data_IF_188750805335
#
_entry.id   IF_188750805335
#
_cell.length_a   1.000
_cell.length_b   1.000
_cell.length_c   1.000
_cell.angle_alpha   90.00
_cell.angle_beta   90.00
_cell.angle_gamma   90.00
#
_symmetry.space_group_name_H-M   'P 1'
#
loop_
_entity.id
_entity.type
_entity.pdbx_description
1 polymer ?
#
# COMPACT_ATOMS: atom_id res chain seq x y z
N UNK A 1 0.37 33.14 -2.59
CA UNK A 1 1.81 34.10 -2.77
C UNK A 1 2.43 32.84 -3.57
N UNK A 2 2.58 31.68 -3.70
CA UNK A 2 3.13 30.73 -4.61
C UNK A 2 2.28 29.93 -5.57
N UNK A 3 2.21 29.60 -6.66
CA UNK A 3 1.15 28.59 -7.52
C UNK A 3 1.21 27.79 -7.29
N UNK A 4 0.13 26.52 -7.34
CA UNK A 4 0.03 25.27 -7.16
C UNK A 4 1.50 24.62 -7.88
N UNK A 5 1.57 25.11 -9.29
CA UNK A 5 2.66 24.21 -10.25
C UNK A 5 3.76 24.77 -9.32
N UNK A 6 4.35 25.86 -8.89
CA UNK A 6 5.56 26.33 -8.85
C UNK A 6 5.66 25.64 -7.29
N UNK A 7 4.84 25.37 -6.32
CA UNK A 7 4.88 24.76 -4.74
C UNK A 7 5.47 23.12 -5.62
N UNK A 8 4.59 22.36 -6.49
CA UNK A 8 5.03 21.52 -6.98
C UNK A 8 6.62 21.23 -7.48
N UNK A 9 6.51 21.77 -8.74
CA UNK A 9 8.30 21.49 -9.34
C UNK A 9 9.24 22.29 -7.92
N UNK A 10 8.92 22.45 -7.47
CA UNK A 10 10.42 23.39 -5.87
C UNK A 10 10.35 22.20 -5.25
N UNK A 11 8.93 21.40 -4.97
CA UNK A 11 8.89 20.28 -3.68
C UNK A 11 9.35 19.09 -4.76
N UNK A 12 9.47 19.08 -6.03
CA UNK A 12 9.80 17.60 -6.54
C UNK A 12 11.59 17.86 -6.93
N UNK A 13 12.29 19.16 -6.41
CA UNK A 13 13.46 19.48 -7.27
C UNK A 13 13.83 19.01 -5.60
N UNK A 14 13.57 19.65 -4.56
CA UNK A 14 14.38 19.12 -3.02
C UNK A 14 14.21 17.98 -2.81
N UNK A 15 12.95 17.01 -3.17
CA UNK A 15 13.30 15.87 -3.25
C UNK A 15 13.85 15.17 -3.75
N UNK A 16 14.27 15.40 -4.99
CA UNK A 16 15.54 14.77 -5.87
C UNK A 16 16.60 15.10 -5.27
N UNK A 17 16.83 16.03 -5.15
CA UNK A 17 18.33 16.53 -4.05
C UNK A 17 18.43 16.14 -3.17
N UNK A 18 17.76 16.08 -2.16
CA UNK A 18 17.77 15.41 -0.82
C UNK A 18 17.89 13.74 -0.97
N UNK A 19 17.27 13.16 -1.87
CA UNK A 19 17.21 11.62 -2.49
C UNK A 19 18.75 11.65 -2.94
N UNK A 20 19.17 12.15 -3.90
CA UNK A 20 20.72 12.04 -3.92
C UNK A 20 22.09 12.32 -2.77
N UNK A 21 21.74 13.20 -1.85
CA UNK A 21 22.10 13.24 -0.71
C UNK A 21 22.30 12.50 0.22
N UNK A 22 20.60 11.28 0.25
CA UNK A 22 20.74 10.66 0.99
C UNK A 22 21.62 9.15 0.12
N UNK A 23 21.80 9.27 -0.77
CA UNK A 23 22.54 7.99 -1.61
C UNK A 23 24.30 8.57 -1.42
N UNK A 24 24.55 9.63 -1.58
CA UNK A 24 25.98 10.08 -1.13
C UNK A 24 25.99 9.80 0.33
N UNK A 25 25.28 10.23 1.34
CA UNK A 25 25.48 10.06 2.60
C UNK A 25 26.43 9.11 3.14
N UNK A 26 27.38 9.29 3.66
CA UNK A 26 28.63 8.74 4.70
C UNK A 26 28.70 8.46 6.08
N UNK A 27 27.66 9.31 6.64
CA UNK A 27 27.54 9.30 8.33
C UNK A 27 25.85 9.76 8.70
N UNK A 28 25.57 9.12 9.83
CA UNK A 28 24.14 9.10 10.07
C UNK A 28 23.72 10.37 10.20
N UNK A 29 24.47 11.37 10.91
CA UNK A 29 23.96 12.50 10.96
C UNK A 29 23.64 13.23 9.37
N UNK A 30 24.56 12.89 8.64
CA UNK A 30 23.82 13.57 7.00
C UNK A 30 23.03 13.10 6.39
N UNK A 31 22.95 11.57 6.39
CA UNK A 31 21.64 10.56 5.75
C UNK A 31 20.23 11.67 6.75
N UNK A 32 19.99 11.61 8.59
CA UNK A 32 19.09 12.26 8.90
C UNK A 32 18.72 13.89 8.52
N UNK A 33 19.38 14.66 7.90
CA UNK A 33 19.69 15.99 7.83
C UNK A 33 19.05 15.83 6.41
N UNK A 34 19.19 14.81 4.87
CA UNK A 34 19.09 14.91 4.34
C UNK A 34 17.40 14.45 4.20
N UNK A 35 17.47 13.41 5.11
CA UNK A 35 15.62 12.80 5.14
C UNK A 35 14.53 13.81 5.33
N UNK A 36 15.53 14.53 6.42
CA UNK A 36 14.36 15.96 7.14
C UNK A 36 13.74 17.10 5.82
N UNK A 37 15.66 17.27 4.60
CA UNK A 37 15.44 18.20 3.82
C UNK A 37 14.34 17.30 2.78
N UNK A 38 14.01 15.68 2.40
CA UNK A 38 13.47 15.20 1.33
C UNK A 38 11.73 14.87 2.06
N UNK A 39 11.56 15.15 3.75
CA UNK A 39 10.42 15.19 3.96
C UNK A 39 10.09 16.76 3.85
N UNK A 40 10.08 17.77 3.02
CA UNK A 40 10.35 19.06 3.51
C UNK A 40 9.49 18.99 1.74
N UNK A 41 10.23 18.38 0.63
CA UNK A 41 10.29 18.27 -0.38
C UNK A 41 8.54 16.81 -0.83
N UNK A 42 8.73 15.98 0.17
CA UNK A 42 7.40 15.28 -0.12
C UNK A 42 6.29 16.09 0.43
N UNK A 43 6.30 16.83 1.69
CA UNK A 43 5.05 17.09 2.21
C UNK A 43 4.44 18.34 1.30
N UNK A 44 6.00 19.44 0.41
CA UNK A 44 5.00 20.20 -0.94
C UNK A 44 4.44 19.58 -1.75
N UNK A 45 4.94 18.28 -2.33
CA UNK A 45 4.05 17.57 -3.22
C UNK A 45 3.01 16.98 -2.39
N UNK A 46 2.95 16.48 -1.83
CA UNK A 46 1.57 15.73 -1.24
C UNK A 46 0.66 17.34 -0.74
N UNK A 47 0.97 18.10 -0.48
CA UNK A 47 0.18 19.17 0.20
C UNK A 47 -0.82 19.76 -1.19
N UNK A 48 -0.11 19.90 -2.54
CA UNK A 48 -0.55 20.24 -3.99
C UNK A 48 -1.23 19.56 -4.59
N UNK A 49 -0.85 18.45 -4.24
CA UNK A 49 -1.71 17.02 -5.50
C UNK A 49 -3.04 17.35 -5.25
N UNK A 50 -3.60 17.46 -4.31
CA UNK A 50 -5.11 17.37 -4.21
C UNK A 50 -5.72 18.79 -5.19
N UNK A 51 -5.05 19.93 -4.90
CA UNK A 51 -5.46 20.87 -5.57
C UNK A 51 -5.22 21.05 -6.78
N UNK A 52 -4.02 20.33 -7.46
CA UNK A 52 -3.88 20.52 -8.66
C UNK A 52 -4.74 19.38 -9.44
N UNK A 53 -5.23 18.25 -8.91
CA UNK A 53 -6.39 17.37 -9.38
C UNK A 53 -7.59 18.32 -9.46
N UNK A 54 -8.05 18.89 -8.99
CA UNK A 54 -9.08 20.06 -8.47
C UNK A 54 -9.46 20.95 -9.79
N UNK A 55 -7.75 21.29 -10.38
CA UNK A 55 -7.68 22.22 -11.32
C UNK A 55 -7.63 21.52 -12.23
N UNK A 56 -6.97 20.31 -12.51
CA UNK A 56 -7.34 19.76 -13.92
C UNK A 56 -8.59 18.94 -14.74
N UNK A 57 -9.17 18.31 -13.53
CA UNK A 57 -10.19 17.75 -13.41
C UNK A 57 -11.89 18.90 -13.51
N UNK A 58 -12.71 18.64 -14.28
CA UNK A 58 -13.92 19.76 -13.90
C UNK A 58 -15.04 18.54 -12.86
N UNK A 59 -15.30 19.79 -11.92
CA UNK A 59 -16.20 18.97 -11.01
C UNK A 59 -16.61 17.73 -10.90
N UNK A 60 -17.53 17.59 -12.49
CA UNK A 60 -18.61 15.98 -12.16
C UNK A 60 -17.32 14.94 -12.17
N UNK A 61 -16.33 14.75 -12.46
CA UNK A 61 -15.01 14.11 -12.66
C UNK A 61 -13.99 13.88 -11.97
N UNK A 62 -13.97 15.15 -10.84
CA UNK A 62 -13.28 14.61 -9.78
C UNK A 62 -13.15 13.02 -8.84
N UNK A 63 -14.13 13.16 -8.63
CA UNK A 63 -14.09 11.24 -8.60
C UNK A 63 -13.03 10.48 -9.21
N UNK A 64 -13.32 10.71 -10.31
CA UNK A 64 -12.55 9.81 -11.55
C UNK A 64 -10.71 10.19 -11.23
N UNK A 65 -10.52 11.40 -11.06
CA UNK A 65 -9.54 11.71 -10.81
C UNK A 65 -8.70 11.88 -9.69
N UNK A 66 -9.85 11.43 -8.76
CA UNK A 66 -9.28 11.25 -7.35
C UNK A 66 -9.05 9.42 -7.51
N UNK A 67 -9.37 8.90 -7.91
CA UNK A 67 -10.09 7.35 -7.91
C UNK A 67 -8.44 6.95 -8.48
N UNK A 68 -7.98 7.64 -9.97
CA UNK A 68 -6.46 7.01 -10.21
C UNK A 68 -5.45 7.35 -9.70
N UNK A 69 -5.87 8.67 -9.00
CA UNK A 69 -4.63 9.06 -8.20
C UNK A 69 -4.08 7.92 -6.80
N UNK A 70 -5.30 7.81 -6.22
CA UNK A 70 -5.52 6.81 -5.38
C UNK A 70 -4.84 5.10 -5.70
N UNK A 71 -5.81 5.03 -6.89
CA UNK A 71 -5.52 3.83 -7.47
C UNK A 71 -3.56 3.04 -7.86
N UNK A 72 -2.79 4.57 -7.89
CA UNK A 72 -1.63 4.65 -8.18
C UNK A 72 -0.94 4.50 -7.04
N UNK A 73 -1.45 5.76 -5.84
CA UNK A 73 -1.06 5.65 -4.58
C UNK A 73 -0.69 4.21 -4.00
N UNK A 74 -1.89 3.26 -4.05
CA UNK A 74 -2.44 2.27 -3.53
C UNK A 74 -1.20 0.65 -4.11
N UNK A 75 -1.13 0.83 -5.63
CA UNK A 75 -0.03 -0.15 -6.56
C UNK A 75 1.34 0.16 -6.09
N UNK A 76 1.17 1.35 -6.19
CA UNK A 76 2.73 2.06 -5.66
C UNK A 76 2.79 1.80 -4.19
N UNK A 77 2.12 1.57 -3.27
CA UNK A 77 2.38 1.12 -1.94
C UNK A 77 2.40 -0.33 -2.22
N UNK A 78 1.75 -1.23 -2.24
CA UNK A 78 1.85 -2.65 -2.44
C UNK A 78 3.12 -3.35 -3.30
N UNK A 79 3.89 -2.72 -4.45
CA UNK A 79 5.11 -2.50 -4.79
C UNK A 79 6.02 -2.43 -4.13
N UNK A 80 5.95 -1.29 -3.38
CA UNK A 80 7.60 -0.63 -2.78
C UNK A 80 8.24 -1.63 -1.84
N UNK A 81 7.50 -2.92 -1.14
CA UNK A 81 8.36 -3.80 -0.39
C UNK A 81 9.18 -4.53 -1.25
N UNK A 82 8.11 -5.12 -2.07
CA UNK A 82 9.11 -6.00 -3.49
C UNK A 82 10.03 -5.23 -4.35
N UNK A 83 9.91 -4.24 -4.71
CA UNK A 83 11.45 -3.52 -5.51
C UNK A 83 12.09 -3.04 -4.16
N UNK A 84 11.93 -3.14 -3.13
CA UNK A 84 12.93 -2.45 -2.04
C UNK A 84 13.59 -3.84 -1.86
N UNK A 85 12.76 -4.77 -1.88
CA UNK A 85 13.45 -6.07 -1.36
C UNK A 85 14.56 -6.84 -2.29
N UNK A 86 13.89 -6.61 -3.95
CA UNK A 86 14.49 -6.66 -5.33
C UNK A 86 15.99 -6.48 -4.85
N UNK A 87 15.73 -4.89 -4.92
CA UNK A 87 17.08 -4.00 -4.87
C UNK A 87 17.99 -4.56 -3.91
N UNK A 88 17.62 -4.71 -2.48
CA UNK A 88 18.35 -4.67 -1.68
C UNK A 88 19.18 -6.40 -1.89
N UNK A 89 19.03 -7.27 -2.45
CA UNK A 89 19.52 -8.53 -2.69
C UNK A 89 20.49 -8.41 -4.05
N UNK A 90 20.56 -6.54 -4.76
CA UNK A 90 21.71 -7.02 -5.60
C UNK A 90 22.21 -5.69 -5.56
N UNK A 91 21.93 -4.86 -4.71
CA UNK A 91 22.40 -3.60 -4.49
C UNK A 91 22.37 -2.84 -3.36
N UNK A 92 23.32 -2.24 -3.03
CA UNK A 92 23.16 -1.18 -1.36
C UNK A 92 22.16 -0.77 -1.36
N UNK A 93 22.27 -0.36 0.08
CA UNK A 93 20.53 0.68 0.39
C UNK A 93 20.56 1.78 -0.46
N UNK A 94 21.93 2.63 -0.42
CA UNK A 94 22.18 4.02 -1.36
C UNK A 94 21.37 3.68 -2.54
N UNK A 95 21.10 2.56 -3.18
CA UNK A 95 20.12 2.30 -4.54
C UNK A 95 18.74 2.61 -4.38
N UNK A 96 18.02 2.29 -3.01
CA UNK A 96 16.71 2.72 -2.68
C UNK A 96 16.42 4.00 -2.76
N UNK A 97 17.39 4.82 -2.17
CA UNK A 97 17.22 6.18 -2.78
C UNK A 97 17.59 6.69 -4.27
N UNK A 98 18.41 6.13 -5.32
CA UNK A 98 19.13 6.49 -5.91
C UNK A 98 18.23 6.11 -6.96
N UNK A 99 17.11 4.93 -6.93
CA UNK A 99 15.98 5.04 -7.92
C UNK A 99 14.74 6.02 -7.82
N UNK A 100 14.76 6.58 -7.45
CA UNK A 100 13.92 7.86 -7.11
C UNK A 100 14.59 9.18 -7.72
N UNK A 101 15.99 9.22 -8.25
CA UNK A 101 16.50 10.56 -8.73
C UNK A 101 15.83 10.37 -10.42
N UNK A 102 16.20 9.12 -11.64
CA UNK A 102 15.81 9.26 -12.59
C UNK A 102 13.96 9.06 -12.72
N UNK A 103 13.20 8.66 -11.76
CA UNK A 103 12.14 8.55 -11.62
C UNK A 103 11.34 10.51 -11.52
N UNK A 104 12.15 10.67 -10.65
CA UNK A 104 11.67 12.30 -10.00
C UNK A 104 12.33 13.58 -11.37
N UNK A 105 13.58 12.79 -11.98
CA UNK A 105 13.41 13.77 -13.46
C UNK A 105 12.33 13.71 -14.57
N UNK A 106 12.08 12.46 -14.26
CA UNK A 106 11.34 11.74 -15.59
C UNK A 106 9.73 13.11 -14.95
N UNK A 107 9.29 12.68 -13.95
CA UNK A 107 8.14 13.45 -12.95
C UNK A 107 8.62 15.37 -13.20
N UNK A 108 9.81 15.43 -13.03
CA UNK A 108 9.64 16.78 -13.23
C UNK A 108 9.70 17.29 -14.76
N UNK A 109 9.89 16.68 -15.84
CA UNK A 109 10.10 17.05 -17.30
C UNK A 109 8.42 16.82 -17.35
N UNK A 110 7.90 15.98 -16.76
CA UNK A 110 6.47 15.81 -17.46
C UNK A 110 5.23 17.19 -16.74
N UNK A 111 6.11 17.35 -15.36
CA UNK A 111 5.79 18.17 -14.31
C UNK A 111 5.59 20.26 -15.61
N UNK A 112 6.95 19.93 -15.69
CA UNK A 112 7.51 20.96 -16.30
C UNK A 112 6.39 21.23 -18.27
N UNK A 113 6.14 20.47 -18.74
CA UNK A 113 5.27 20.02 -20.31
C UNK A 113 3.57 20.39 -19.80
N UNK A 114 3.69 19.49 -18.86
CA UNK A 114 1.85 19.02 -18.35
C UNK A 114 1.58 19.71 -17.54
N UNK A 115 2.07 20.10 -16.58
CA UNK A 115 1.18 20.97 -15.75
C UNK A 115 0.77 22.65 -16.21
N UNK A 116 -0.51 22.87 -16.05
CA UNK A 116 -1.51 24.43 -16.46
C UNK A 116 -0.28 24.89 -15.51
N UNK A 117 -0.29 26.57 -16.43
CA UNK A 117 0.14 27.56 -15.55
C UNK A 117 -0.97 28.13 -14.92
N UNK A 118 -0.59 28.31 -13.52
CA UNK A 118 -1.81 28.71 -12.11
C UNK A 118 -1.58 29.93 -12.43
N UNK A 119 -1.88 31.48 -13.00
CA UNK A 119 -2.16 32.69 -12.33
C UNK A 119 -2.44 32.92 -10.91
N UNK A 120 -1.45 33.77 -10.22
CA UNK A 120 -1.97 34.26 -9.31
C UNK A 120 -2.83 35.28 -9.26
N UNK A 121 -4.00 35.46 -9.68
CA UNK A 121 -5.07 36.30 -9.73
C UNK A 121 -5.74 36.37 -8.33
N UNK A 122 -5.38 37.53 -7.65
CA UNK A 122 -6.29 38.19 -6.25
C UNK A 122 -5.68 38.14 -4.81
N UNK A 123 -4.90 39.10 -4.76
CA UNK A 123 -4.89 39.55 -3.20
C UNK A 123 -5.27 38.87 -2.31
N UNK A 124 -4.29 37.96 -1.46
CA UNK A 124 -4.51 36.99 -0.45
C UNK A 124 -3.72 37.10 0.94
N UNK A 125 -3.72 36.52 1.46
CA UNK A 125 -2.93 36.68 3.18
C UNK A 125 -1.88 36.86 3.24
N UNK A 126 -0.90 37.51 4.25
CA UNK A 126 0.32 36.96 4.18
C UNK A 126 0.15 35.52 5.13
N UNK A 127 1.58 34.91 4.56
CA UNK A 127 1.83 33.20 5.07
C UNK A 127 1.90 33.86 6.80
N UNK A 128 1.39 33.27 7.69
CA UNK A 128 0.88 33.28 8.43
C UNK A 128 2.05 31.98 9.27
N UNK A 129 3.26 32.64 9.12
CA UNK A 129 4.59 31.60 10.04
C UNK A 129 4.68 31.78 11.24
N UNK A 130 4.22 32.16 12.27
CA UNK A 130 3.94 32.15 13.67
C UNK A 130 3.21 30.76 13.51
N UNK A 131 1.82 30.51 13.11
CA UNK A 131 0.48 29.74 12.92
C UNK A 131 1.77 28.61 12.55
N UNK A 132 2.46 28.61 11.51
CA UNK A 132 2.72 27.39 10.53
C UNK A 132 3.94 26.82 11.88
N UNK A 133 4.96 27.55 12.59
CA UNK A 133 5.94 27.36 13.51
C UNK A 133 5.15 26.60 14.69
N UNK A 134 3.73 26.99 15.17
CA UNK A 134 3.27 26.30 15.99
C UNK A 134 2.57 24.85 15.70
N UNK A 135 2.29 25.22 14.63
CA UNK A 135 1.64 23.54 13.70
C UNK A 135 3.18 22.86 13.96
N UNK A 136 4.04 23.21 13.66
CA UNK A 136 5.06 22.00 13.46
C UNK A 136 5.34 21.90 14.84
N UNK A 137 5.48 22.54 15.76
CA UNK A 137 5.71 22.41 16.95
C UNK A 137 4.82 21.32 17.54
N UNK A 138 3.26 21.96 17.71
CA UNK A 138 2.46 20.83 18.35
C UNK A 138 2.59 19.62 17.96
N UNK A 139 2.67 19.39 16.62
CA UNK A 139 2.60 17.75 15.72
C UNK A 139 4.03 17.66 15.75
N UNK A 140 5.00 17.86 15.78
CA UNK A 140 6.70 17.69 16.42
C UNK A 140 6.75 16.69 17.66
N UNK A 141 6.01 17.72 18.77
CA UNK A 141 6.27 16.90 20.00
C UNK A 141 5.77 15.82 20.73
N UNK A 142 4.20 16.07 19.93
CA UNK A 142 3.55 14.57 19.68
C UNK A 142 4.53 13.90 19.47
N UNK A 143 4.78 13.65 18.12
CA UNK A 143 5.86 12.46 17.92
C UNK A 143 6.75 11.98 18.18
N UNK A 144 7.84 13.11 18.91
CA UNK A 144 8.60 12.89 19.71
C UNK A 144 8.24 11.91 20.91
N UNK A 145 7.27 13.18 21.33
CA UNK A 145 6.56 11.91 22.89
C UNK A 145 6.20 10.61 22.70
N UNK A 146 5.47 10.24 21.66
CA UNK A 146 4.83 9.04 21.10
C UNK A 146 6.37 8.56 21.27
N UNK A 147 6.97 8.84 20.28
CA UNK A 147 8.62 7.95 19.70
C UNK A 147 9.65 7.42 20.86
N UNK A 148 9.55 8.58 22.19
CA UNK A 148 10.31 8.46 23.18
C UNK A 148 9.84 7.38 24.55
N UNK A 149 8.34 7.55 24.19
CA UNK A 149 7.34 6.54 25.15
C UNK A 149 7.99 5.21 24.63
N UNK A 150 7.55 4.81 23.18
CA UNK A 150 8.01 3.67 22.34
C UNK A 150 9.50 3.24 22.39
N UNK A 151 10.96 4.29 22.83
CA UNK A 151 11.86 3.43 22.75
C UNK A 151 12.02 3.42 24.04
N UNK A 152 11.31 3.86 25.00
CA UNK A 152 12.03 3.72 26.44
C UNK A 152 12.70 5.20 26.88
N UNK A 153 12.50 5.92 26.39
CA UNK A 153 13.22 7.73 26.90
C UNK A 153 12.81 7.90 28.52
N UNK A 154 13.45 8.59 28.89
CA UNK A 154 13.26 9.25 30.74
C UNK A 154 12.18 10.12 30.35
N UNK A 155 11.08 9.39 31.52
CA UNK A 155 9.69 10.52 31.76
C UNK A 155 9.60 11.40 31.70
N UNK A 156 11.25 12.33 32.40
CA UNK A 156 11.33 13.58 31.98
C UNK A 156 11.06 13.96 30.98
N UNK A 157 11.95 13.75 30.15
CA UNK A 157 11.61 14.24 29.16
C UNK A 157 10.49 14.14 28.05
N UNK A 158 9.96 12.62 28.18
CA UNK A 158 8.39 12.66 27.95
C UNK A 158 7.04 13.93 28.44
N UNK A 159 7.25 13.85 29.87
CA UNK A 159 6.29 14.73 30.26
C UNK A 159 7.27 16.29 29.90
N UNK A 160 8.00 16.77 29.65
CA UNK A 160 8.76 17.95 29.33
C UNK A 160 7.75 18.53 27.52
N UNK A 161 7.87 16.98 27.14
CA UNK A 161 7.53 17.71 25.63
C UNK A 161 5.93 17.97 25.15
N UNK A 162 5.21 16.34 26.46
CA UNK A 162 3.86 16.60 26.34
C UNK A 162 3.60 17.85 27.41
N UNK A 163 4.26 18.45 28.33
CA UNK A 163 4.02 20.16 28.28
C UNK A 163 4.05 21.33 27.51
N UNK A 164 5.15 20.87 27.02
CA UNK A 164 5.30 21.55 25.49
C UNK A 164 4.50 21.61 24.62
N UNK A 165 3.95 20.48 24.38
CA UNK A 165 2.54 20.36 23.08
C UNK A 165 1.41 20.79 23.62
N UNK A 166 1.14 20.61 25.24
CA UNK A 166 -0.36 21.16 25.60
C UNK A 166 0.13 23.35 25.72
N UNK A 167 1.43 23.47 26.21
CA UNK A 167 1.41 24.74 25.86
C UNK A 167 1.03 25.45 24.72
N UNK A 168 2.33 25.04 24.19
CA UNK A 168 1.60 25.36 22.59
C UNK A 168 0.96 25.10 21.53
N UNK A 169 0.28 23.99 21.85
CA UNK A 169 -0.86 23.71 21.25
C UNK A 169 -2.71 24.35 21.58
N UNK A 170 -2.39 24.88 23.38
CA UNK A 170 -3.39 25.94 23.82
C UNK A 170 -3.41 27.35 23.02
N UNK A 171 -2.20 27.92 22.54
CA UNK A 171 -2.04 28.97 22.40
C UNK A 171 -2.33 28.65 20.51
N UNK A 172 -1.57 27.94 20.06
CA UNK A 172 -1.79 27.23 18.48
C UNK A 172 -3.36 27.60 18.26
N UNK A 173 -4.11 26.55 18.95
CA UNK A 173 -5.69 26.47 18.72
C UNK A 173 -6.40 27.65 19.18
N UNK A 174 -6.12 28.35 20.07
CA UNK A 174 -6.45 29.89 20.27
C UNK A 174 -6.39 31.02 19.53
N UNK A 175 -5.60 31.06 18.59
CA UNK A 175 -4.70 31.83 17.65
C UNK A 175 -5.92 31.46 16.45
N UNK A 176 -6.09 30.17 16.22
CA UNK A 176 -7.03 29.41 14.78
C UNK A 176 -7.93 29.69 15.07
N UNK A 177 -8.87 29.94 16.41
CA UNK A 177 -10.20 30.37 16.36
C UNK A 177 -10.03 32.00 16.09
N UNK A 178 -9.86 32.80 16.44
CA UNK A 178 -9.36 34.35 16.26
C UNK A 178 -8.99 34.61 14.77
N UNK A 179 -8.21 33.55 13.75
CA UNK A 179 -7.93 34.46 12.55
C UNK A 179 -9.32 33.90 11.43
N UNK A 180 -9.32 35.05 10.41
CA UNK A 180 -10.13 34.66 9.59
C UNK A 180 -10.21 34.05 8.57
N UNK A 181 -8.98 33.37 8.39
CA UNK A 181 -8.41 32.42 7.65
C UNK A 181 -7.32 32.04 8.08
N UNK A 182 -7.86 30.75 8.92
CA UNK A 182 -7.06 29.75 9.61
C UNK A 182 -6.25 28.58 8.54
N UNK A 183 -5.09 28.44 9.56
CA UNK A 183 -4.24 27.29 9.02
C UNK A 183 -5.28 25.79 9.10
N UNK A 184 -5.30 25.77 10.33
CA UNK A 184 -6.19 24.73 10.61
C UNK A 184 -8.08 24.93 11.27
N UNK A 185 -8.92 24.63 10.47
CA UNK A 185 -10.33 25.14 10.74
C UNK A 185 -11.00 24.52 11.51
N UNK A 186 -10.23 24.39 12.74
CA UNK A 186 -11.32 24.06 14.72
C UNK A 186 -12.14 24.34 14.59
N UNK A 187 -12.16 25.37 14.32
CA UNK A 187 -14.48 25.67 14.32
C UNK A 187 -14.97 24.46 13.72
N UNK A 188 -14.67 23.30 12.26
CA UNK A 188 -15.29 22.79 11.69
C UNK A 188 -15.08 20.97 12.96
N UNK A 189 -14.20 21.03 13.65
CA UNK A 189 -14.50 19.88 15.30
C UNK A 189 -15.83 19.78 15.62
N UNK A 190 -16.39 20.85 15.51
CA UNK A 190 -17.59 21.35 16.58
C UNK A 190 -18.84 20.88 15.78
N UNK A 191 -18.38 20.33 14.27
CA UNK A 191 -19.36 19.47 13.44
C UNK A 191 -19.21 17.98 14.02
N UNK A 192 -20.11 17.02 14.11
CA UNK A 192 -20.09 16.37 15.54
C UNK A 192 -19.55 15.31 13.90
N UNK A 193 -20.40 15.17 12.90
CA UNK A 193 -20.43 14.35 11.63
C UNK A 193 -18.60 14.35 11.15
N UNK A 194 -17.92 15.55 11.03
CA UNK A 194 -16.66 16.28 10.55
C UNK A 194 -15.70 15.44 11.71
N UNK A 195 -16.13 15.70 12.83
CA UNK A 195 -15.05 15.03 13.89
C UNK A 195 -15.17 13.78 14.02
N UNK A 196 -15.90 12.62 13.60
CA UNK A 196 -16.19 11.34 14.06
C UNK A 196 -15.13 11.15 12.64
N UNK A 197 -15.58 11.38 11.07
CA UNK A 197 -15.27 11.84 10.39
C UNK A 197 -13.48 11.26 10.18
N UNK A 198 -13.05 12.48 10.96
CA UNK A 198 -11.36 12.70 11.53
C UNK A 198 -11.07 11.63 12.00
N UNK A 199 -11.47 11.22 13.45
CA UNK A 199 -11.67 10.23 14.51
C UNK A 199 -11.11 9.02 13.30
N UNK A 200 -12.53 8.79 13.13
CA UNK A 200 -12.29 7.38 11.94
C UNK A 200 -11.28 7.11 11.40
N UNK A 201 -10.42 8.61 10.65
CA UNK A 201 -9.74 8.40 9.42
C UNK A 201 -8.42 7.91 10.57
N UNK A 202 -8.04 8.87 11.21
CA UNK A 202 -6.86 8.73 11.94
C UNK A 202 -7.01 7.58 12.83
N UNK A 203 -8.06 6.77 13.69
CA UNK A 203 -8.09 5.39 13.79
C UNK A 203 -7.58 4.34 13.13
N UNK A 204 -8.38 4.38 11.67
CA UNK A 204 -8.35 3.48 10.46
C UNK A 204 -6.89 3.99 9.75
N UNK A 205 -6.17 4.42 9.87
CA UNK A 205 -4.96 4.78 9.40
C UNK A 205 -4.07 4.36 10.38
N UNK A 206 -3.84 4.64 11.49
CA UNK A 206 -3.18 4.30 12.49
C UNK A 206 -3.22 3.03 12.44
N UNK A 207 -4.25 2.05 12.68
CA UNK A 207 -4.53 0.55 12.71
C UNK A 207 -3.93 -0.18 11.31
N UNK A 208 -4.40 0.50 10.01
CA UNK A 208 -3.38 -0.14 9.08
C UNK A 208 -2.19 -0.02 9.04
N UNK A 209 -1.52 1.11 9.74
CA UNK A 209 -0.39 1.07 9.60
C UNK A 209 0.47 0.01 10.92
N UNK A 210 -0.31 -0.06 11.98
CA UNK A 210 0.21 -1.18 12.90
C UNK A 210 0.18 -2.36 12.14
N UNK A 211 -1.17 -2.92 11.86
CA UNK A 211 -1.32 -4.25 11.03
C UNK A 211 -0.66 -4.49 10.24
N UNK A 212 -0.01 -3.52 9.40
CA UNK A 212 1.29 -3.60 8.25
C UNK A 212 2.74 -3.64 8.82
N UNK A 213 2.91 -3.35 9.76
CA UNK A 213 4.04 -3.03 10.46
C UNK A 213 4.19 -4.95 11.21
N UNK A 214 3.19 -4.56 12.09
CA UNK A 214 3.30 -5.98 13.66
C UNK A 214 2.87 -7.36 12.85
N UNK A 215 1.77 -6.81 11.92
CA UNK A 215 1.19 -8.24 11.52
C UNK A 215 2.11 -9.87 10.75
N UNK A 216 3.36 -9.22 10.12
CA UNK A 216 4.56 -9.58 9.62
C UNK A 216 5.26 -10.57 10.83
N UNK A 217 5.48 -9.84 11.59
CA UNK A 217 6.73 -10.14 12.92
C UNK A 217 5.81 -10.75 13.57
N UNK A 218 4.62 -10.81 14.21
CA UNK A 218 3.51 -11.76 14.74
C UNK A 218 3.62 -12.94 14.40
N UNK A 219 3.45 -12.87 13.14
CA UNK A 219 2.91 -14.62 12.10
C UNK A 219 4.50 -15.18 12.36
N UNK A 220 5.84 -13.96 12.38
CA UNK A 220 7.17 -14.96 12.07
C UNK A 220 7.59 -14.94 13.88
N UNK A 221 7.47 -14.71 14.34
CA UNK A 221 7.97 -14.61 15.89
C UNK A 221 7.04 -15.55 16.89
N UNK A 222 5.58 -15.15 17.02
CA UNK A 222 3.97 -15.72 17.83
C UNK A 222 4.01 -16.92 17.17
N UNK A 223 3.81 -17.02 15.58
CA UNK A 223 3.01 -18.29 15.43
C UNK A 223 4.15 -19.10 14.45
N UNK A 224 5.46 -18.98 14.44
CA UNK A 224 6.42 -19.75 13.87
C UNK A 224 6.60 -19.90 12.80
N UNK A 225 5.52 -19.20 11.97
CA UNK A 225 5.38 -19.03 10.10
C UNK A 225 6.90 -18.39 9.61
N UNK A 226 6.69 -19.42 8.77
CA UNK A 226 8.09 -19.57 7.23
C UNK A 226 7.65 -18.05 6.66
N UNK A 227 8.97 -17.20 6.40
CA UNK A 227 8.43 -15.79 5.26
C UNK A 227 7.78 -16.15 4.38
N UNK A 228 8.23 -17.01 3.85
CA UNK A 228 7.02 -17.63 2.44
C UNK A 228 5.53 -17.86 3.03
N UNK A 229 5.14 -18.42 4.33
CA UNK A 229 4.07 -19.00 4.92
C UNK A 229 3.30 -17.01 4.91
N UNK A 230 4.20 -16.81 5.52
CA UNK A 230 3.66 -14.83 6.20
C UNK A 230 3.47 -13.99 4.86
N UNK A 231 4.08 -14.10 3.85
CA UNK A 231 3.73 -13.74 2.92
C UNK A 231 2.75 -13.96 1.84
N UNK A 232 2.34 -15.15 1.56
CA UNK A 232 1.27 -15.81 1.13
C UNK A 232 -0.49 -15.94 2.27
N UNK A 233 0.11 -15.48 3.84
CA UNK A 233 -1.25 -14.69 4.59
C UNK A 233 -1.41 -13.45 4.05
N UNK A 234 -0.36 -12.89 3.79
CA UNK A 234 -0.58 -11.04 3.45
C UNK A 234 -0.92 -11.27 2.40
N UNK A 235 -1.35 -12.05 1.61
CA UNK A 235 -1.32 -11.78 -0.20
C UNK A 235 -3.00 -11.16 -0.16
N UNK A 236 -2.36 -9.78 -0.60
CA UNK A 236 -3.99 -9.23 -0.84
C UNK A 236 -4.94 -10.15 -1.41
N UNK A 237 -6.11 -10.41 -1.18
CA UNK A 237 -7.50 -11.21 -1.49
C UNK A 237 -7.57 -10.96 -3.69
N UNK A 238 -7.69 -9.59 -3.85
CA UNK A 238 -7.37 -9.51 -5.32
C UNK A 238 -6.53 -9.75 -6.09
N UNK A 239 -5.25 -9.94 -5.54
CA UNK A 239 -4.13 -9.90 -5.65
C UNK A 239 -4.20 -12.23 -6.31
N UNK A 240 -4.74 -12.60 -5.32
CA UNK A 240 -5.29 -13.80 -5.38
C UNK A 240 -6.00 -14.37 -6.67
N UNK A 241 -6.96 -13.73 -6.58
CA UNK A 241 -8.53 -13.85 -7.76
C UNK A 241 -7.43 -13.03 -8.74
N UNK A 242 -6.34 -12.09 -9.25
CA UNK A 242 -5.98 -11.94 -10.36
C UNK A 242 -5.01 -12.88 -10.84
N UNK A 243 -4.12 -13.45 -9.72
CA UNK A 243 -3.32 -14.46 -10.45
C UNK A 243 -4.13 -15.94 -11.26
N UNK A 244 -5.21 -16.23 -10.16
CA UNK A 244 -6.13 -17.13 -10.67
C UNK A 244 -6.57 -16.63 -12.52
N UNK A 245 -7.41 -15.39 -12.73
CA UNK A 245 -7.68 -15.22 -13.36
C UNK A 245 -6.66 -15.46 -14.79
N UNK A 246 -5.74 -15.09 -14.22
CA UNK A 246 -4.39 -15.10 -15.65
C UNK A 246 -3.83 -16.18 -15.80
N UNK A 247 -3.71 -17.02 -14.71
CA UNK A 247 -3.37 -18.64 -15.27
C UNK A 247 -4.72 -19.48 -16.14
N UNK A 248 -5.62 -18.78 -15.77
CA UNK A 248 -6.66 -19.55 -16.62
C UNK A 248 -7.04 -18.81 -18.06
N UNK A 249 -6.80 -17.76 -18.46
CA UNK A 249 -6.18 -16.96 -19.59
C UNK A 249 -4.98 -17.86 -20.20
N UNK A 250 -4.03 -17.84 -19.35
CA UNK A 250 -3.36 -18.81 -20.18
C UNK A 250 -3.21 -20.33 -20.38
N UNK A 251 -4.04 -20.32 -20.01
CA UNK A 251 -4.28 -22.04 -19.98
C UNK A 251 -3.51 -22.85 -19.10
N UNK A 252 -3.01 -22.25 -18.00
CA UNK A 252 -2.74 -23.42 -17.17
C UNK A 252 -2.57 -24.08 -17.00
N UNK A 253 -2.05 -25.59 -16.79
CA UNK A 253 -2.54 -26.44 -15.23
C UNK A 253 -1.98 -25.61 -13.73
N UNK A 254 -3.27 -26.02 -13.15
CA UNK A 254 -2.85 -25.01 -11.73
C UNK A 254 -3.06 -26.47 -10.63
N UNK A 255 -2.55 -25.76 -9.69
CA UNK A 255 -3.21 -27.32 -8.39
C UNK A 255 -3.04 -25.64 -7.37
N UNK A 256 -4.23 -26.55 -6.41
CA UNK A 256 -4.51 -25.51 -5.47
C UNK A 256 -4.58 -25.97 -4.15
N UNK A 257 -3.96 -26.07 -3.06
CA UNK A 257 -3.46 -26.75 -2.03
C UNK A 257 -3.99 -26.19 -0.92
N UNK A 258 -4.55 -26.76 -0.11
CA UNK A 258 -5.44 -26.72 0.98
C UNK A 258 -6.46 -25.70 0.89
N UNK A 259 -7.41 -26.13 -0.23
CA UNK A 259 -8.43 -25.50 -0.93
C UNK A 259 -9.63 -25.08 0.21
N UNK A 260 -9.86 -25.57 1.33
CA UNK A 260 -11.01 -25.50 2.03
C UNK A 260 -10.79 -26.10 3.22
N UNK A 261 -10.93 -25.19 4.54
CA UNK A 261 -10.97 -25.17 5.92
C UNK A 261 -12.42 -24.93 6.51
N UNK A 262 -12.27 -25.67 7.39
CA UNK A 262 -13.94 -25.21 8.76
C UNK A 262 -13.70 -23.70 8.73
N UNK A 263 -12.86 -22.50 8.84
CA UNK A 263 -13.14 -21.57 8.54
C UNK A 263 -13.23 -20.72 6.79
N UNK A 264 -12.70 -21.33 6.09
CA UNK A 264 -12.91 -21.20 4.66
C UNK A 264 -13.31 -21.97 4.07
N UNK A 265 -14.73 -22.56 4.43
CA UNK A 265 -15.45 -23.10 3.16
C UNK A 265 -15.69 -22.82 1.82
N UNK A 266 -15.51 -21.14 1.76
CA UNK A 266 -16.36 -21.11 -0.08
C UNK A 266 -15.28 -20.77 -0.82
N UNK A 267 -14.19 -21.10 -0.25
CA UNK A 267 -12.68 -20.25 -0.78
C UNK A 267 -11.93 -21.44 -2.20
N UNK A 268 -12.54 -22.87 -2.45
CA UNK A 268 -12.87 -23.71 -3.21
C UNK A 268 -13.74 -22.82 -4.62
N UNK A 269 -14.96 -22.68 -3.94
CA UNK A 269 -16.05 -22.18 -4.90
C UNK A 269 -15.62 -21.39 -4.99
N UNK A 270 -15.36 -19.94 -4.66
CA UNK A 270 -14.86 -18.46 -5.87
C UNK A 270 -14.06 -19.35 -6.33
N UNK A 271 -12.84 -19.88 -6.05
CA UNK A 271 -12.19 -20.63 -6.95
C UNK A 271 -12.38 -20.52 -8.48
N UNK A 272 -13.12 -21.65 -8.38
CA UNK A 272 -13.94 -22.66 -9.17
C UNK A 272 -14.38 -21.05 -9.99
N UNK A 273 -15.55 -20.31 -9.74
CA UNK A 273 -16.36 -19.00 -10.42
C UNK A 273 -15.73 -18.59 -10.69
N UNK A 274 -13.97 -18.09 -10.89
CA UNK A 274 -13.38 -17.53 -11.01
C UNK A 274 -12.67 -18.31 -12.52
N UNK A 275 -12.33 -19.52 -12.31
CA UNK A 275 -12.00 -20.43 -13.15
C UNK A 275 -12.51 -20.31 -14.45
N UNK A 276 -13.97 -21.06 -14.46
CA UNK A 276 -15.08 -20.85 -14.93
C UNK A 276 -15.41 -19.40 -15.96
N UNK A 277 -14.83 -18.46 -15.54
CA UNK A 277 -14.91 -16.92 -16.42
C UNK A 277 -13.93 -17.69 -17.68
N UNK A 278 -13.08 -18.44 -17.46
CA UNK A 278 -11.81 -18.07 -18.42
C UNK A 278 -11.48 -19.77 -19.27
N UNK A 279 -12.34 -20.85 -18.53
CA UNK A 279 -12.01 -22.14 -18.92
C UNK A 279 -13.04 -22.65 -18.97
N UNK A 280 -13.45 -23.63 -19.78
CA UNK A 280 -14.44 -24.70 -20.46
C UNK A 280 -15.02 -25.96 -18.72
N UNK A 281 -16.56 -25.39 -18.78
CA UNK A 281 -16.98 -26.71 -17.67
C UNK A 281 -16.24 -27.68 -17.72
N UNK A 282 -16.07 -28.35 -18.86
CA UNK A 282 -15.66 -29.80 -18.97
C UNK A 282 -14.27 -29.62 -18.62
N UNK A 283 -13.41 -28.64 -18.17
CA UNK A 283 -12.09 -29.17 -18.44
C UNK A 283 -12.12 -30.21 -17.05
N UNK A 284 -11.16 -31.08 -17.42
CA UNK A 284 -10.22 -32.07 -16.43
C UNK A 284 -10.07 -31.93 -15.30
N UNK A 285 -10.66 -32.38 -13.69
CA UNK A 285 -9.58 -31.89 -12.47
C UNK A 285 -9.79 -33.00 -11.82
N UNK A 286 -8.47 -32.85 -10.95
CA UNK A 286 -8.50 -33.91 -10.21
C UNK A 286 -8.58 -33.84 -8.86
N UNK A 287 -8.64 -34.63 -7.54
CA UNK A 287 -8.26 -34.31 -6.31
C UNK A 287 -7.92 -35.36 -5.68
N UNK A 288 -7.03 -34.97 -4.95
CA UNK A 288 -5.85 -35.92 -4.05
C UNK A 288 -5.77 -35.41 -2.76
N UNK A 289 -6.34 -36.21 -1.68
CA UNK A 289 -6.54 -36.24 -0.72
C UNK A 289 -5.40 -37.14 0.24
N UNK A 290 -4.78 -36.70 1.18
CA UNK A 290 -3.83 -37.61 2.00
C UNK A 290 -2.60 -38.72 1.08
N UNK A 291 -2.15 -37.09 -0.18
CA UNK A 291 -1.17 -37.59 -0.65
C UNK A 291 0.30 -38.06 0.23
N UNK A 292 0.69 -39.10 0.02
CA UNK A 292 1.93 -39.82 0.48
C UNK A 292 1.85 -40.02 2.07
N UNK A 293 0.62 -39.99 2.70
CA UNK A 293 -0.04 -40.91 3.76
C UNK A 293 -1.38 -42.08 3.74
N UNK A 294 -1.48 -42.76 4.94
CA UNK A 294 -2.58 -43.55 5.06
C UNK A 294 -3.46 -43.03 4.72
N UNK A 295 -4.79 -44.08 3.90
CA UNK A 295 -5.86 -43.55 3.27
C UNK A 295 -5.67 -42.29 2.23
N UNK A 296 -4.82 -42.35 1.54
CA UNK A 296 -4.65 -41.71 0.73
C UNK A 296 -6.08 -42.07 -0.55
N UNK A 297 -6.47 -41.07 -0.91
CA UNK A 297 -8.21 -41.24 -1.94
C UNK A 297 -7.71 -40.12 -3.41
N UNK A 298 -8.04 -40.35 -4.54
CA UNK A 298 -7.88 -39.78 -5.59
C UNK A 298 -9.34 -40.11 -6.61
N UNK A 299 -9.54 -39.06 -6.83
CA UNK A 299 -10.62 -38.95 -8.14
C UNK A 299 -10.57 -37.85 -9.08
N UNK A 300 -11.13 -37.81 -10.22
CA UNK A 300 -11.04 -37.14 -11.38
C UNK A 300 -12.44 -36.77 -11.69
N UNK A 301 -13.00 -35.41 -11.65
CA UNK A 301 -14.24 -34.47 -11.91
C UNK A 301 -13.69 -33.53 -13.05
N UNK A 302 -14.82 -32.95 -13.16
CA UNK A 302 -14.39 -31.53 -14.11
C UNK A 302 -14.49 -30.59 -13.23
N UNK A 303 -14.32 -29.03 -14.08
CA UNK A 303 -14.31 -27.93 -13.33
C UNK A 303 -15.70 -27.56 -12.78
N UNK A 304 -16.83 -27.93 -13.60
CA UNK A 304 -18.00 -27.61 -13.97
C UNK A 304 -18.74 -28.25 -12.03
N UNK A 305 -18.06 -29.60 -11.83
CA UNK A 305 -18.32 -30.28 -10.89
C UNK A 305 -17.45 -30.29 -9.47
N UNK A 306 -16.24 -29.34 -9.87
CA UNK A 306 -15.40 -29.30 -8.17
C UNK A 306 -15.87 -28.68 -6.93
N UNK A 307 -16.41 -27.64 -7.63
CA UNK A 307 -16.77 -27.29 -5.93
C UNK A 307 -17.79 -28.16 -5.05
N UNK A 308 -18.65 -28.65 -5.87
CA UNK A 308 -19.27 -29.66 -4.75
C UNK A 308 -18.87 -30.75 -4.43
N UNK A 309 -17.74 -30.99 -4.60
CA UNK A 309 -16.81 -32.28 -3.78
C UNK A 309 -16.15 -31.64 -2.85
N UNK A 310 -16.36 -33.08 -1.65
CA UNK A 310 -16.19 -32.49 -0.43
C UNK A 310 -14.43 -32.33 -0.12
N UNK A 311 -14.05 -31.37 -0.18
CA UNK A 311 -12.56 -31.24 -0.21
C UNK A 311 -12.24 -30.34 1.30
N UNK A 312 -10.89 -31.34 2.33
CA UNK A 312 -10.69 -30.60 3.30
C UNK A 312 -8.79 -29.78 3.19
N UNK A 313 -8.80 -29.85 4.37
CA UNK A 313 -7.17 -29.30 4.43
C UNK A 313 -5.92 -29.94 4.26
N UNK A 314 -6.12 -31.52 3.90
CA UNK A 314 -5.45 -32.35 3.36
C UNK A 314 -6.23 -32.45 2.20
N UNK A 315 -6.91 -31.99 1.29
CA UNK A 315 -6.93 -32.27 -0.25
C UNK A 315 -5.70 -31.38 -1.03
N UNK A 316 -5.43 -31.60 -1.98
CA UNK A 316 -5.01 -30.79 -3.08
C UNK A 316 -5.62 -31.14 -4.26
N UNK A 317 -6.43 -29.86 -5.22
CA UNK A 317 -6.87 -29.99 -6.16
C UNK A 317 -5.91 -29.29 -7.32
N UNK A 318 -6.22 -30.23 -8.39
CA UNK A 318 -5.54 -30.12 -10.09
C UNK A 318 -6.93 -29.91 -10.64
N UNK A 319 -6.14 -28.43 -11.44
CA UNK A 319 -6.97 -27.94 -12.59
C UNK A 319 -6.47 -27.95 -13.70
N UNK A 320 -6.62 -28.79 -14.96
CA UNK A 320 -6.52 -28.87 -16.17
C UNK A 320 -6.46 -27.56 -17.07
N UNK A 321 -5.66 -28.09 -18.14
CA UNK A 321 -5.52 -27.09 -19.39
C UNK A 321 -6.65 -27.74 -19.90
N UNK A 322 -7.15 -26.61 -21.01
CA UNK A 322 -7.97 -27.28 -22.12
C UNK A 322 -7.40 -28.95 -22.90
N UNK A 323 -6.41 -28.71 -22.64
CA UNK A 323 -5.49 -30.44 -23.53
C UNK A 323 -5.57 -30.97 -22.49
N UNK A 324 -5.76 -31.20 -21.30
CA UNK A 324 -5.78 -32.21 -20.75
C UNK A 324 -7.01 -33.20 -20.60
N UNK A 325 -6.74 -34.39 -20.36
CA UNK A 325 -7.81 -35.39 -20.69
C UNK A 325 -7.75 -36.67 -19.75
N UNK A 326 -9.22 -37.34 -19.23
CA UNK A 326 -9.14 -38.31 -18.87
C UNK A 326 -8.75 -39.64 -19.67
N UNK A 327 -8.03 -40.57 -19.42
CA UNK A 327 -7.22 -41.42 -19.44
C UNK A 327 -7.53 -42.61 -18.34
N UNK A 328 -8.59 -43.03 -18.91
CA UNK A 328 -8.55 -44.45 -17.99
C UNK A 328 -8.66 -44.23 -16.16
N UNK A 329 -9.25 -42.80 -15.96
CA UNK A 329 -9.90 -42.40 -14.75
C UNK A 329 -8.28 -41.75 -14.30
N UNK A 330 -7.01 -41.13 -15.10
CA UNK A 330 -6.29 -40.50 -14.56
C UNK A 330 -6.24 -39.24 -15.62
N UNK A 331 -6.17 -38.41 -14.90
CA UNK A 331 -6.01 -36.49 -15.04
C UNK A 331 -4.34 -36.93 -16.09
N UNK A 332 -4.48 -36.54 -17.02
CA UNK A 332 -3.11 -36.77 -17.93
C UNK A 332 -3.75 -35.45 -18.70
N UNK A 333 -2.35 -34.61 -19.13
CA UNK A 333 -1.98 -33.53 -19.47
C UNK A 333 -0.99 -33.57 -20.50
N UNK A 334 -1.45 -34.02 -21.95
CA UNK A 334 -0.30 -34.27 -22.68
C UNK A 334 0.90 -33.22 -22.98
N UNK A 335 2.13 -33.59 -22.56
CA UNK A 335 3.22 -33.28 -22.94
C UNK A 335 4.15 -32.93 -24.42
N UNK A 336 3.85 -31.16 -25.23
CA UNK A 336 3.85 -31.47 -26.90
C UNK A 336 5.44 -32.15 -27.38
N UNK A 337 5.96 -32.90 -26.65
CA UNK A 337 6.77 -33.51 -27.90
C UNK A 337 6.59 -34.86 -28.79
N UNK A 338 6.79 -34.54 -29.69
CA UNK A 338 6.74 -35.55 -30.80
C UNK A 338 7.55 -36.08 -30.27
N UNK A 339 7.44 -37.67 -29.86
CA UNK A 339 8.68 -38.58 -29.91
C UNK A 339 8.41 -38.92 -31.44
N UNK A 340 9.89 -38.27 -31.75
CA UNK A 340 10.39 -39.05 -33.35
C UNK A 340 10.73 -40.20 -33.17
#
# INVERSE_FOLDING_TARGET
>A
MFGYRRIYKCGLVVFLLASLFCALSDSLHMLTLARVAQGFGGAALMSVNTALIRLIYPQRQLGRGMGINSFIVAVSSAAGPTIAAAILSIASWKWLFLINVPLGIIALLLAMRFLPPNSSRSNKPRFDLPSAIMNALTFGLLITALSGFAQGQSLKLIGAELMGLLVVGFFFIRRQLALPVPLLPVDLLRIPLFSLSICTSICSFSAQMLAMVSLPFFMQTVLGRSEVETGLLLTPWPLIERRLVCAAQADFSLALYNPASKKRGDYLQRACDILLGHKAPETVCGLARNIGREGQQALVTTLGELGKQPCDMFTTVFVGSSQTRNIKGKMVTPRGYRLE
#
